data_IF_715846416195
#
_entry.id   IF_715846416195
#
_cell.length_a   1.000
_cell.length_b   1.000
_cell.length_c   1.000
_cell.angle_alpha   90.00
_cell.angle_beta   90.00
_cell.angle_gamma   90.00
#
_symmetry.space_group_name_H-M   'P 1'
#
loop_
_entity.id
_entity.type
_entity.pdbx_description
1 polymer ?
#
# COMPACT_ATOMS: atom_id res chain seq x y z
N UNK A 1 -12.16 -19.24 22.54
CA UNK A 1 -11.29 -18.42 23.58
C UNK A 1 -10.63 -18.45 23.52
N UNK A 2 -10.17 -17.51 22.38
CA UNK A 2 -8.40 -16.48 23.29
C UNK A 2 -7.25 -17.89 23.87
N UNK A 3 -6.33 -18.66 23.25
CA UNK A 3 -5.38 -19.66 23.81
C UNK A 3 -4.33 -18.43 23.64
N UNK A 4 -4.34 -17.35 22.92
CA UNK A 4 -3.24 -16.15 23.37
C UNK A 4 -3.43 -15.22 24.36
N UNK A 5 -4.83 -15.18 25.09
CA UNK A 5 -4.59 -14.47 26.54
C UNK A 5 -4.27 -15.79 27.97
N UNK A 6 -4.82 -16.72 27.48
CA UNK A 6 -4.01 -17.60 28.89
C UNK A 6 -2.89 -18.03 28.89
N UNK A 7 -1.74 -17.45 28.02
CA UNK A 7 -0.62 -17.87 27.77
C UNK A 7 0.68 -17.01 28.76
N UNK A 8 1.12 -17.60 29.95
CA UNK A 8 2.17 -17.08 30.64
C UNK A 8 3.43 -16.86 29.78
N UNK A 9 3.60 -15.73 29.68
CA UNK A 9 4.82 -15.58 28.81
C UNK A 9 6.17 -15.03 29.33
N UNK A 10 7.33 -15.66 29.23
CA UNK A 10 8.47 -15.38 29.47
C UNK A 10 8.72 -13.71 29.07
N UNK A 11 9.21 -12.81 29.69
CA UNK A 11 9.48 -11.61 28.56
C UNK A 11 10.30 -11.91 27.62
N UNK A 12 10.16 -11.69 26.47
CA UNK A 12 10.61 -11.66 25.03
C UNK A 12 11.55 -10.28 24.89
N UNK A 13 12.60 -10.10 24.63
CA UNK A 13 13.41 -9.45 23.47
C UNK A 13 13.45 -9.23 22.17
N UNK A 14 12.73 -8.51 21.57
CA UNK A 14 12.82 -8.68 20.05
C UNK A 14 13.56 -6.96 19.55
N UNK A 15 14.19 -7.91 18.77
CA UNK A 15 15.54 -7.03 17.98
C UNK A 15 15.21 -6.77 16.59
N UNK A 16 14.55 -5.24 16.39
CA UNK A 16 14.28 -5.38 14.63
C UNK A 16 15.97 -4.94 14.31
N UNK A 17 15.87 -5.62 13.09
CA UNK A 17 17.45 -5.98 12.49
C UNK A 17 17.26 -4.62 11.27
N UNK A 18 16.31 -4.77 10.94
CA UNK A 18 16.25 -3.84 9.68
C UNK A 18 14.32 -3.18 9.62
N UNK A 19 14.33 -1.93 9.16
CA UNK A 19 12.62 -1.40 9.25
C UNK A 19 12.86 -0.14 8.21
N UNK A 20 12.16 -0.74 7.00
CA UNK A 20 11.56 0.42 6.10
C UNK A 20 11.06 1.90 6.88
N UNK A 21 11.03 2.99 6.42
CA UNK A 21 10.35 3.96 7.36
C UNK A 21 8.93 4.00 7.05
N UNK A 22 8.78 4.45 8.22
CA UNK A 22 7.32 4.84 8.70
C UNK A 22 6.22 6.23 8.38
N UNK A 23 5.50 6.13 8.07
CA UNK A 23 4.22 7.07 7.67
C UNK A 23 4.66 7.70 6.32
N UNK A 24 5.52 7.12 5.32
CA UNK A 24 5.31 7.18 4.04
C UNK A 24 4.19 6.67 2.88
N UNK A 25 3.71 5.76 3.20
CA UNK A 25 3.25 4.82 2.14
C UNK A 25 3.67 3.70 2.15
N UNK A 26 4.50 3.19 3.16
CA UNK A 26 4.71 1.51 2.66
C UNK A 26 4.40 0.20 3.38
N UNK A 27 3.59 0.57 4.19
CA UNK A 27 2.46 0.01 5.07
C UNK A 27 3.81 -0.77 6.63
N UNK A 28 4.54 0.02 6.76
CA UNK A 28 5.90 -0.90 7.62
C UNK A 28 5.00 -0.69 9.25
N UNK A 29 4.14 -0.01 9.47
CA UNK A 29 3.57 -0.28 10.71
C UNK A 29 2.63 -1.71 10.87
N UNK A 30 2.03 -1.90 9.31
CA UNK A 30 0.85 -2.66 9.29
C UNK A 30 1.60 -4.13 9.51
N UNK A 31 2.96 -4.49 8.75
CA UNK A 31 3.48 -5.60 8.41
C UNK A 31 4.49 -5.84 9.85
N UNK A 32 4.97 -4.78 10.41
CA UNK A 32 5.84 -4.83 11.79
C UNK A 32 4.62 -5.68 12.75
N UNK A 33 3.62 -5.27 13.20
CA UNK A 33 2.66 -5.32 14.00
C UNK A 33 1.82 -6.94 13.53
N UNK A 34 1.37 -7.00 12.58
CA UNK A 34 1.42 -8.56 11.78
C UNK A 34 2.75 -9.57 11.86
N UNK A 35 3.68 -9.27 12.00
CA UNK A 35 4.95 -9.68 12.02
C UNK A 35 5.69 -10.09 13.45
N UNK A 36 4.86 -9.16 14.75
CA UNK A 36 5.11 -9.79 15.82
C UNK A 36 4.03 -10.37 16.35
N UNK A 37 3.09 -10.37 15.95
CA UNK A 37 2.04 -11.51 16.76
C UNK A 37 2.09 -12.71 16.01
N UNK A 38 2.79 -12.56 14.97
CA UNK A 38 3.14 -14.04 14.34
C UNK A 38 4.33 -14.74 14.53
N UNK A 39 5.34 -13.86 14.89
CA UNK A 39 6.52 -14.08 16.05
C UNK A 39 6.29 -14.48 17.45
N UNK A 40 5.57 -14.06 18.56
CA UNK A 40 4.77 -14.53 19.79
C UNK A 40 4.39 -15.91 19.63
N UNK A 41 3.21 -16.09 18.71
CA UNK A 41 2.83 -17.26 18.28
C UNK A 41 3.61 -18.58 18.25
N UNK A 42 5.04 -18.26 16.94
CA UNK A 42 5.68 -19.12 17.05
C UNK A 42 6.46 -19.44 18.31
N UNK A 43 7.29 -18.69 19.31
CA UNK A 43 7.40 -18.48 20.38
C UNK A 43 7.02 -19.20 21.52
N UNK A 44 5.49 -19.39 21.18
CA UNK A 44 4.70 -20.09 22.38
C UNK A 44 3.83 -21.04 21.57
N UNK A 45 4.46 -22.04 20.70
CA UNK A 45 4.49 -22.92 20.04
C UNK A 45 2.95 -23.04 19.36
N UNK A 46 2.40 -21.72 19.12
CA UNK A 46 1.22 -21.78 18.02
C UNK A 46 1.11 -21.03 16.91
N UNK A 47 0.34 -21.97 16.21
CA UNK A 47 0.38 -20.74 14.97
C UNK A 47 -1.21 -19.85 14.97
N UNK A 48 -0.65 -18.10 15.01
CA UNK A 48 -1.81 -17.95 15.21
C UNK A 48 -2.90 -17.62 13.79
N UNK A 49 -4.39 -17.82 14.10
CA UNK A 49 -5.40 -17.97 12.91
C UNK A 49 -5.24 -16.20 12.14
N UNK A 50 -5.30 -16.23 11.13
CA UNK A 50 -6.78 -14.55 10.60
C UNK A 50 -7.20 -14.12 11.54
N UNK A 51 -8.17 -14.40 12.29
CA UNK A 51 -8.70 -13.91 13.36
C UNK A 51 -8.08 -13.41 14.33
N UNK A 52 -6.58 -14.09 14.82
CA UNK A 52 -5.90 -13.47 16.41
C UNK A 52 -4.76 -12.59 15.24
N UNK A 53 -4.10 -12.74 14.57
CA UNK A 53 -3.58 -11.95 13.68
C UNK A 53 -4.42 -10.60 13.36
N UNK A 54 -5.60 -10.22 12.98
CA UNK A 54 -6.55 -9.21 13.02
C UNK A 54 -6.36 -8.22 14.48
N UNK A 55 -7.20 -9.63 15.22
CA UNK A 55 -7.33 -8.87 17.02
C UNK A 55 -6.41 -8.64 17.35
N UNK A 56 -5.10 -8.99 17.56
CA UNK A 56 -3.69 -8.38 18.40
C UNK A 56 -3.11 -7.56 17.14
N UNK A 57 -3.09 -7.47 16.29
CA UNK A 57 -1.90 -6.47 15.85
C UNK A 57 -3.03 -5.00 15.30
N UNK A 58 -4.51 -5.51 15.57
CA UNK A 58 -5.05 -3.84 15.77
C UNK A 58 -4.85 -2.94 14.23
N UNK A 59 -4.50 -4.52 13.22
CA UNK A 59 -4.51 -3.82 11.88
C UNK A 59 -5.69 -4.01 10.98
N UNK A 60 -6.22 -3.94 9.61
CA UNK A 60 -6.91 -4.04 8.58
C UNK A 60 -8.83 -3.41 8.79
N UNK A 61 -7.97 -2.43 9.21
CA UNK A 61 -9.48 -1.50 9.50
C UNK A 61 -10.26 -1.21 8.85
N UNK A 62 -9.96 -0.66 7.70
CA UNK A 62 -10.95 -0.10 6.67
C UNK A 62 -10.52 -0.55 5.52
N UNK A 63 -8.88 -0.64 5.41
CA UNK A 63 -8.58 -1.53 4.04
C UNK A 63 -7.86 -3.16 4.44
N UNK A 64 -7.92 -3.94 3.87
CA UNK A 64 -7.07 -5.48 4.26
C UNK A 64 -6.32 -5.67 3.29
N UNK A 65 -5.39 -4.61 2.57
CA UNK A 65 -4.32 -4.48 1.44
C UNK A 65 -3.47 -4.92 2.30
N UNK A 66 -2.49 -4.05 3.48
CA UNK A 66 -1.96 -4.57 4.64
C UNK A 66 -1.82 -5.73 5.11
N UNK A 67 -2.79 -6.64 5.08
CA UNK A 67 -3.24 -7.63 5.92
C UNK A 67 -3.16 -9.41 4.86
N UNK A 68 -3.32 -8.90 3.59
CA UNK A 68 -3.65 -9.96 2.48
C UNK A 68 -2.37 -9.89 1.97
N UNK A 69 -1.52 -9.14 1.60
CA UNK A 69 -0.38 -8.75 1.28
C UNK A 69 0.90 -9.56 2.03
N UNK A 70 0.27 -9.10 3.54
CA UNK A 70 1.55 -9.70 4.57
C UNK A 70 1.23 -11.14 4.51
N UNK A 71 -0.26 -11.70 4.85
CA UNK A 71 -0.17 -12.98 4.11
C UNK A 71 0.10 -13.76 3.08
N UNK A 72 -0.17 -13.31 1.82
CA UNK A 72 0.10 -13.51 0.03
C UNK A 72 1.03 -13.30 -0.57
N UNK A 73 1.48 -11.77 -0.49
CA UNK A 73 2.01 -10.97 -1.17
C UNK A 73 1.35 -10.77 -2.40
N UNK A 74 1.46 -10.71 -3.85
CA UNK A 74 1.19 -10.60 -5.09
C UNK A 74 0.32 -9.06 -5.02
N UNK A 75 -0.34 -9.01 -6.12
CA UNK A 75 -1.19 -7.70 -6.54
C UNK A 75 -2.58 -8.25 -5.74
N UNK A 76 -3.17 -7.36 -4.48
CA UNK A 76 -4.75 -7.48 -4.10
C UNK A 76 -5.53 -6.50 -4.35
N UNK A 77 -6.72 -6.85 -4.56
CA UNK A 77 -7.99 -5.73 -4.30
C UNK A 77 -9.13 -6.52 -3.39
N UNK A 78 -9.13 -5.61 -2.61
CA UNK A 78 -10.17 -6.17 -1.47
C UNK A 78 -11.87 -5.60 -1.53
N UNK A 79 -12.07 -5.78 -0.84
CA UNK A 79 -14.01 -5.58 -1.15
C UNK A 79 -14.37 -4.49 -0.13
N UNK A 80 -13.61 -3.69 0.52
CA UNK A 80 -13.86 -2.85 1.58
C UNK A 80 -14.83 -3.77 2.85
N UNK A 81 -14.91 -2.59 3.58
CA UNK A 81 -15.96 -3.17 4.62
C UNK A 81 -17.67 -2.83 4.35
N UNK A 82 -18.42 -3.78 4.95
CA UNK A 82 -19.73 -3.08 4.39
C UNK A 82 -20.41 -1.95 5.02
N UNK A 83 -21.05 -1.26 4.25
CA UNK A 83 -21.42 0.18 4.47
C UNK A 83 -22.75 -0.26 5.28
N UNK A 84 -22.93 0.05 6.66
CA UNK A 84 -23.92 0.13 7.76
C UNK A 84 -24.00 1.31 7.95
N UNK A 85 -23.65 2.53 7.54
CA UNK A 85 -24.08 4.22 7.99
C UNK A 85 -22.95 3.96 8.86
N UNK A 86 -21.52 3.38 8.78
CA UNK A 86 -20.48 3.69 9.71
C UNK A 86 -19.84 5.13 8.97
N UNK A 87 -19.04 5.77 10.41
CA UNK A 87 -18.00 6.70 10.05
C UNK A 87 -17.20 6.16 8.97
N UNK A 88 -16.36 6.83 8.06
CA UNK A 88 -15.60 6.56 7.47
C UNK A 88 -14.38 6.59 7.86
N UNK A 89 -13.43 6.17 8.56
CA UNK A 89 -12.04 6.39 9.25
C UNK A 89 -11.21 5.76 8.51
N UNK A 90 -10.03 6.12 8.59
CA UNK A 90 -9.00 5.71 8.49
C UNK A 90 -8.27 4.11 8.75
N UNK A 91 -7.51 3.73 7.90
CA UNK A 91 -7.82 2.01 8.64
C UNK A 91 -7.07 2.08 10.22
N UNK A 92 -6.23 2.52 10.48
CA UNK A 92 -5.56 2.74 12.40
C UNK A 92 -6.53 3.20 13.14
N UNK A 93 -7.83 3.57 12.98
CA UNK A 93 -8.54 4.02 13.29
C UNK A 93 -9.96 3.00 13.29
N UNK A 94 -10.07 2.05 12.74
CA UNK A 94 -11.35 1.21 12.93
C UNK A 94 -10.98 -0.12 13.08
N UNK A 95 -11.98 -0.84 13.98
CA UNK A 95 -11.60 -2.01 14.47
C UNK A 95 -12.57 -3.30 13.89
N UNK A 96 -12.47 -3.44 12.84
CA UNK A 96 -13.73 -4.33 12.60
C UNK A 96 -13.25 -5.99 13.09
N UNK A 97 -14.51 -6.88 12.95
CA UNK A 97 -14.59 -7.65 13.49
C UNK A 97 -13.69 -8.67 12.33
N UNK A 98 -13.85 -8.40 10.89
CA UNK A 98 -13.30 -9.18 10.28
C UNK A 98 -12.41 -8.76 8.87
N UNK A 99 -11.48 -9.02 8.65
CA UNK A 99 -10.87 -8.35 7.36
C UNK A 99 -11.75 -8.12 6.25
N UNK A 100 -11.86 -6.44 5.48
CA UNK A 100 -12.09 -6.85 4.18
C UNK A 100 -11.57 -7.88 3.28
N UNK A 101 -13.06 -8.49 2.44
CA UNK A 101 -12.61 -9.70 2.26
C UNK A 101 -11.68 -9.42 0.54
N UNK A 102 -10.65 -10.44 0.36
CA UNK A 102 -10.15 -10.70 -0.73
C UNK A 102 -11.15 -10.66 -1.90
N UNK A 103 -10.54 -9.95 -2.81
CA UNK A 103 -12.20 -9.97 -4.38
C UNK A 103 -10.96 -10.68 -5.08
N UNK A 104 -9.66 -9.99 -5.49
CA UNK A 104 -8.97 -10.30 -6.26
C UNK A 104 -7.26 -11.05 -5.89
N UNK A 105 -6.56 -11.77 -6.46
CA UNK A 105 -5.56 -12.25 -5.69
C UNK A 105 -4.68 -12.51 -7.00
N UNK A 106 -3.68 -11.67 -7.73
CA UNK A 106 -2.65 -12.59 -8.98
C UNK A 106 -1.40 -12.15 -8.89
N UNK A 107 -0.76 -13.05 -9.11
CA UNK A 107 0.70 -12.82 -9.45
C UNK A 107 1.13 -11.11 -10.19
N UNK A 108 2.24 -10.66 -9.77
CA UNK A 108 2.69 -9.48 -9.94
C UNK A 108 3.63 -9.96 -11.05
N UNK A 109 3.53 -9.26 -12.77
CA UNK A 109 4.81 -10.43 -13.42
C UNK A 109 5.85 -10.05 -13.13
N UNK A 110 7.16 -10.98 -13.12
CA UNK A 110 8.11 -11.21 -12.48
C UNK A 110 9.55 -10.65 -13.18
N UNK A 111 9.07 -9.75 -14.35
CA UNK A 111 9.37 -8.75 -15.30
C UNK A 111 9.61 -7.65 -14.80
N UNK A 112 8.56 -7.11 -13.88
CA UNK A 112 8.54 -5.85 -13.08
C UNK A 112 9.43 -5.60 -12.16
N UNK A 113 10.15 -4.17 -11.88
CA UNK A 113 10.64 -4.13 -11.28
C UNK A 113 9.99 -2.01 -10.57
N UNK A 114 10.09 -2.45 -9.44
CA UNK A 114 9.07 -0.70 -8.71
C UNK A 114 10.22 -0.27 -8.71
N UNK A 115 10.69 1.31 -8.94
CA UNK A 115 11.20 1.96 -8.36
C UNK A 115 10.43 2.85 -7.11
N UNK A 116 11.37 2.80 -6.31
CA UNK A 116 10.80 3.18 -4.57
C UNK A 116 11.48 5.11 -4.49
N UNK A 117 10.70 6.11 -4.81
CA UNK A 117 11.08 7.51 -5.21
C UNK A 117 10.52 8.26 -3.87
N UNK A 118 11.18 8.55 -2.40
CA UNK A 118 10.91 9.31 -1.42
C UNK A 118 11.51 10.80 -1.20
N UNK A 119 10.40 11.71 -1.61
CA UNK A 119 10.49 12.89 -1.59
C UNK A 119 10.65 13.55 -0.35
N UNK A 120 11.95 14.72 0.18
CA UNK A 120 12.28 14.74 0.77
C UNK A 120 11.26 15.88 1.76
N UNK A 121 10.56 16.85 1.36
CA UNK A 121 9.71 17.55 1.42
C UNK A 121 8.07 17.36 1.75
N UNK A 122 7.90 16.12 0.79
CA UNK A 122 6.78 15.75 1.25
C UNK A 122 6.17 15.42 2.25
N UNK A 123 5.01 15.82 2.71
CA UNK A 123 3.82 15.93 3.72
C UNK A 123 3.67 14.43 4.28
N UNK A 124 4.38 13.27 5.51
CA UNK A 124 3.49 12.64 6.13
C UNK A 124 2.70 12.39 7.31
N UNK A 125 1.41 12.78 6.68
CA UNK A 125 -0.29 12.56 7.40
C UNK A 125 -0.65 11.13 7.88
N UNK A 126 -0.33 10.85 8.84
CA UNK A 126 -0.72 10.31 10.50
C UNK A 126 -1.65 10.70 11.11
N UNK A 127 -2.23 9.19 11.70
CA UNK A 127 -2.50 9.65 13.17
C UNK A 127 -3.88 10.51 13.23
N UNK A 128 -3.67 11.74 14.05
CA UNK A 128 -4.83 12.58 14.09
C UNK A 128 -5.43 13.38 12.80
N UNK A 129 -4.11 13.87 12.22
CA UNK A 129 -4.02 14.50 11.08
C UNK A 129 -4.67 13.98 9.61
N UNK A 130 -4.69 12.39 9.91
CA UNK A 130 -5.16 11.62 8.65
C UNK A 130 -6.52 11.75 9.28
N UNK A 131 -7.24 11.44 10.32
CA UNK A 131 -8.38 11.18 10.84
C UNK A 131 -9.01 12.87 10.14
N UNK A 132 -8.28 13.26 11.01
CA UNK A 132 -9.24 14.95 10.05
C UNK A 132 -9.40 15.09 8.69
N UNK A 133 -8.39 14.85 8.05
CA UNK A 133 -8.36 14.55 6.65
C UNK A 133 -9.52 14.00 6.22
N UNK A 134 -9.57 12.58 6.72
CA UNK A 134 -10.75 11.68 6.15
C UNK A 134 -12.02 12.47 6.12
N UNK A 135 -11.82 13.09 7.54
CA UNK A 135 -13.64 13.68 8.13
C UNK A 135 -13.83 14.86 6.92
N UNK A 136 -13.20 15.71 6.83
CA UNK A 136 -12.88 16.78 6.06
C UNK A 136 -13.40 16.33 4.60
N UNK A 137 -13.27 14.99 4.05
CA UNK A 137 -12.87 14.76 2.61
C UNK A 137 -13.68 13.30 2.25
N UNK A 138 -14.38 13.33 3.01
CA UNK A 138 -15.15 11.99 2.90
C UNK A 138 -16.97 12.39 3.13
N UNK A 139 -17.91 11.84 2.47
CA UNK A 139 -18.17 10.80 1.20
C UNK A 139 -17.16 11.57 0.36
N UNK A 140 -16.47 10.82 -1.00
CA UNK A 140 -16.29 11.46 -2.01
C UNK A 140 -16.93 11.48 -3.21
N UNK A 141 -17.47 12.46 -3.99
CA UNK A 141 -18.61 12.14 -4.81
C UNK A 141 -18.91 10.80 -5.51
N UNK A 142 -20.07 10.76 -5.59
CA UNK A 142 -20.38 9.60 -6.27
C UNK A 142 -19.99 8.74 -7.15
N UNK A 143 -19.99 9.96 -8.40
CA UNK A 143 -19.52 9.89 -9.67
C UNK A 143 -18.21 9.60 -9.51
N UNK A 144 -17.30 9.82 -8.73
CA UNK A 144 -15.82 9.55 -8.52
C UNK A 144 -15.92 8.24 -8.66
N UNK A 145 -16.42 7.62 -7.51
CA UNK A 145 -16.67 6.35 -7.41
C UNK A 145 -16.53 5.58 -8.42
N UNK A 146 -17.71 5.49 -8.91
CA UNK A 146 -17.81 4.71 -10.05
C UNK A 146 -17.23 4.88 -11.22
N UNK A 147 -16.56 6.13 -11.40
CA UNK A 147 -15.54 6.38 -12.28
C UNK A 147 -14.50 5.66 -11.98
N UNK A 148 -13.92 5.47 -10.73
CA UNK A 148 -12.76 4.97 -10.19
C UNK A 148 -12.47 3.38 -9.99
N UNK A 149 -14.17 3.04 -10.12
CA UNK A 149 -14.33 0.86 -10.64
C UNK A 149 -14.05 0.79 -11.72
N UNK A 150 -13.96 1.05 -12.70
CA UNK A 150 -13.44 0.48 -14.17
C UNK A 150 -12.25 0.75 -14.25
N UNK A 151 -11.61 2.03 -14.02
CA UNK A 151 -10.13 1.94 -13.68
C UNK A 151 -9.37 0.79 -12.59
N UNK A 152 -9.64 0.61 -11.81
CA UNK A 152 -9.19 -0.54 -10.71
C UNK A 152 -9.69 -1.79 -11.75
N UNK A 153 -10.18 -2.48 -11.61
CA UNK A 153 -10.92 -3.45 -11.93
C UNK A 153 -10.61 -4.26 -13.35
N UNK A 154 -11.10 -3.07 -14.02
CA UNK A 154 -10.67 -3.08 -15.86
C UNK A 154 -9.68 -2.85 -16.86
N UNK A 155 -8.95 -1.61 -15.73
CA UNK A 155 -7.57 -1.17 -16.10
C UNK A 155 -6.64 -1.64 -15.07
N UNK A 156 -6.19 -1.58 -13.84
CA UNK A 156 -4.99 -1.81 -13.09
C UNK A 156 -5.39 -3.21 -12.92
N UNK A 157 -6.28 -3.98 -12.65
CA UNK A 157 -6.33 -5.79 -12.62
C UNK A 157 -6.11 -6.23 -14.09
N UNK A 158 -6.41 -6.31 -14.78
CA UNK A 158 -6.19 -6.39 -16.13
C UNK A 158 -5.13 -6.35 -16.88
N UNK A 159 -4.38 -4.89 -16.71
CA UNK A 159 -2.62 -4.72 -16.81
C UNK A 159 -1.78 -6.24 -16.28
N UNK A 160 -2.29 -5.76 -14.51
CA UNK A 160 -1.49 -6.85 -13.76
C UNK A 160 -1.83 -8.15 -14.57
N UNK A 161 -3.22 -8.62 -14.82
CA UNK A 161 -3.00 -10.13 -15.40
C UNK A 161 -2.57 -10.60 -16.86
N UNK A 162 -1.99 -9.04 -17.81
CA UNK A 162 -1.39 -9.46 -18.82
C UNK A 162 -0.02 -9.12 -19.06
N UNK A 163 0.83 -8.71 -18.00
CA UNK A 163 1.59 -7.81 -17.83
C UNK A 163 1.65 -6.52 -18.99
N UNK A 164 1.31 -5.83 -18.72
CA UNK A 164 0.35 -4.63 -19.87
C UNK A 164 0.29 -3.06 -18.98
N UNK A 165 2.13 -3.22 -19.44
CA UNK A 165 2.85 -1.66 -18.79
C UNK A 165 1.92 -0.43 -19.09
N UNK A 166 1.48 -0.37 -20.10
CA UNK A 166 0.94 0.94 -21.39
C UNK A 166 -0.61 1.18 -20.42
N UNK A 167 -1.58 -0.28 -20.36
CA UNK A 167 -2.43 -0.18 -19.75
C UNK A 167 -2.41 0.27 -17.87
N UNK A 168 -1.32 -0.32 -17.84
CA UNK A 168 -1.17 0.18 -16.06
C UNK A 168 -1.11 1.98 -16.03
N UNK A 169 -0.02 1.91 -16.61
CA UNK A 169 -0.04 3.60 -16.66
C UNK A 169 -1.30 4.68 -17.03
N UNK A 170 -2.04 4.03 -17.82
CA UNK A 170 -3.58 4.95 -18.52
C UNK A 170 -4.12 4.55 -17.22
N UNK A 171 -4.38 3.61 -16.35
CA UNK A 171 -4.97 3.18 -15.71
C UNK A 171 -4.98 3.52 -14.25
N UNK A 172 -3.58 3.97 -13.68
CA UNK A 172 -3.33 4.58 -12.64
C UNK A 172 -3.29 6.60 -12.77
N UNK A 173 -3.08 6.79 -13.71
CA UNK A 173 -3.02 8.06 -14.07
C UNK A 173 -4.90 8.58 -14.16
N UNK A 174 -5.52 7.60 -14.16
CA UNK A 174 -6.95 7.80 -14.42
C UNK A 174 -8.04 7.67 -12.72
N UNK A 175 -7.31 6.60 -11.99
CA UNK A 175 -7.37 6.46 -10.78
C UNK A 175 -6.87 7.70 -9.84
N UNK A 176 -5.98 8.10 -10.30
CA UNK A 176 -5.40 8.90 -9.18
C UNK A 176 -5.25 10.28 -8.98
N UNK A 177 -6.95 10.82 -10.59
CA UNK A 177 -7.39 11.67 -10.83
C UNK A 177 -8.72 11.93 -10.07
N UNK A 178 -9.20 11.02 -9.74
CA UNK A 178 -10.43 10.64 -8.70
C UNK A 178 -10.54 10.43 -7.44
N UNK A 179 -11.25 10.98 -6.78
CA UNK A 179 -12.18 10.87 -5.61
C UNK A 179 -11.31 11.29 -4.32
N UNK A 180 -10.94 10.28 -3.17
CA UNK A 180 -9.94 10.23 -2.24
C UNK A 180 -8.66 10.52 -2.56
N UNK A 181 -8.22 9.92 -3.62
CA UNK A 181 -6.64 10.09 -4.16
C UNK A 181 -6.26 11.17 -5.07
N UNK A 182 -7.49 12.05 -5.51
CA UNK A 182 -7.31 13.10 -5.85
C UNK A 182 -6.19 14.46 -5.06
N UNK A 183 -7.18 13.99 -3.99
CA UNK A 183 -7.37 15.08 -2.73
C UNK A 183 -5.94 14.74 -2.25
N UNK A 184 -5.90 13.32 -1.65
CA UNK A 184 -4.37 12.98 -1.03
C UNK A 184 -3.21 13.31 -1.96
N UNK A 185 -3.42 13.38 -3.12
CA UNK A 185 -2.26 14.16 -4.13
C UNK A 185 -2.11 15.28 -4.04
N UNK A 186 -3.41 16.30 -3.95
CA UNK A 186 -3.40 17.65 -3.90
C UNK A 186 -2.68 18.12 -2.99
N UNK A 187 -3.17 17.76 -1.25
CA UNK A 187 -2.29 18.13 -0.51
C UNK A 187 -0.94 17.69 -0.51
N UNK A 188 -0.96 17.09 -0.94
CA UNK A 188 0.92 16.79 -0.99
C UNK A 188 1.69 18.16 -1.37
N UNK A 189 3.42 17.99 -1.35
CA UNK A 189 4.27 19.29 -1.40
C UNK A 189 4.36 18.96 -3.24
N UNK A 190 4.55 20.51 -3.62
CA UNK A 190 4.97 20.38 -4.53
C UNK A 190 6.01 19.52 -5.62
N UNK A 191 6.95 18.95 -4.85
CA UNK A 191 8.38 18.48 -5.29
C UNK A 191 7.31 16.54 -5.39
N UNK A 192 6.59 16.67 -4.35
CA UNK A 192 5.92 14.92 -4.92
C UNK A 192 5.14 15.19 -6.38
N UNK A 193 4.07 16.21 -6.74
CA UNK A 193 3.60 16.41 -7.42
C UNK A 193 4.35 16.80 -9.01
N UNK A 194 5.48 17.28 -8.68
CA UNK A 194 6.52 17.49 -9.97
C UNK A 194 7.22 16.31 -10.22
N UNK A 195 7.48 15.46 -9.91
CA UNK A 195 7.69 14.27 -9.51
C UNK A 195 6.81 13.17 -10.20
N UNK A 196 6.02 13.06 -9.18
CA UNK A 196 4.68 12.14 -10.22
C UNK A 196 4.35 12.56 -11.82
N UNK A 197 3.93 14.09 -12.00
CA UNK A 197 3.78 14.31 -13.13
C UNK A 197 5.45 14.41 -14.49
N UNK A 198 6.28 14.29 -13.46
CA UNK A 198 7.55 13.89 -14.61
C UNK A 198 7.26 12.64 -15.29
N UNK A 199 6.81 11.57 -14.06
CA UNK A 199 6.41 10.40 -14.48
C UNK A 199 6.11 10.05 -15.49
N UNK A 200 4.78 10.50 -15.35
CA UNK A 200 3.53 10.74 -15.81
C UNK A 200 3.74 10.72 -17.84
N UNK A 201 4.72 12.16 -17.81
CA UNK A 201 4.64 12.12 -19.54
C UNK A 201 5.86 11.40 -20.08
N UNK A 202 6.89 10.40 -19.09
CA UNK A 202 7.78 9.21 -19.80
C UNK A 202 6.95 7.75 -20.10
N UNK A 203 6.36 7.57 -21.17
CA UNK A 203 5.98 6.26 -21.96
C UNK A 203 6.38 5.25 -21.18
N UNK A 204 7.44 4.58 -20.87
CA UNK A 204 8.12 3.24 -20.54
C UNK A 204 8.38 3.05 -18.99
N UNK A 205 7.01 3.78 -18.00
CA UNK A 205 7.02 3.45 -16.72
C UNK A 205 5.57 3.57 -16.41
N UNK A 206 4.45 3.08 -15.80
CA UNK A 206 3.64 3.46 -14.82
C UNK A 206 3.55 3.94 -13.17
N UNK A 207 2.89 5.01 -13.02
CA UNK A 207 3.50 5.34 -11.67
C UNK A 207 2.29 6.13 -10.62
N UNK A 208 2.66 6.25 -9.77
CA UNK A 208 1.74 6.50 -8.44
C UNK A 208 2.10 6.82 -7.57
N UNK A 209 1.11 7.46 -6.38
CA UNK A 209 1.51 7.66 -5.35
C UNK A 209 1.32 6.68 -4.47
N UNK A 210 1.86 6.23 -3.45
CA UNK A 210 1.75 5.21 -2.35
C UNK A 210 0.90 5.45 -0.79
N UNK A 211 -0.50 5.47 -0.74
CA UNK A 211 -1.36 5.72 0.24
C UNK A 211 -1.41 7.12 0.10
N UNK A 212 -1.09 7.85 1.57
CA UNK A 212 -1.23 9.47 1.76
C UNK A 212 0.09 10.14 1.22
N UNK A 213 1.04 8.79 0.73
CA UNK A 213 2.58 9.72 0.52
C UNK A 213 3.44 9.60 1.33
N UNK A 214 4.82 10.30 1.54
CA UNK A 214 5.26 11.05 0.31
C UNK A 214 6.00 9.91 -0.95
N UNK A 215 5.97 8.93 -0.67
CA UNK A 215 6.70 7.80 -1.35
C UNK A 215 5.63 7.57 -2.72
N UNK A 216 6.58 7.96 -3.82
CA UNK A 216 6.47 7.80 -5.34
C UNK A 216 6.48 6.20 -5.67
N UNK A 217 5.60 5.39 -6.63
CA UNK A 217 6.22 4.09 -6.97
C UNK A 217 6.36 4.63 -8.67
N UNK A 218 7.54 3.98 -9.24
CA UNK A 218 7.08 3.85 -10.67
C UNK A 218 7.30 2.37 -10.63
N UNK A 219 6.56 1.71 -11.81
CA UNK A 219 6.90 0.24 -12.49
C UNK A 219 7.27 0.66 -13.62
N UNK A 220 8.37 -0.58 -14.19
CA UNK A 220 8.84 -0.77 -15.37
C UNK A 220 9.35 -1.89 -15.39
N UNK A 221 9.58 -2.23 -16.94
CA UNK A 221 10.07 -3.89 -17.23
C UNK A 221 11.58 -3.83 -17.02
N UNK A 222 12.10 -4.69 -15.76
CA UNK A 222 13.52 -5.02 -15.27
C UNK A 222 14.24 -5.16 -16.48
N UNK A 223 13.67 -5.59 -18.12
CA UNK A 223 14.83 -5.62 -19.10
C UNK A 223 14.60 -4.64 -19.56
N UNK A 224 14.50 -3.78 -19.86
CA UNK A 224 14.29 -2.46 -20.01
C UNK A 224 15.23 -0.91 -19.44
N UNK A 225 16.68 -1.08 -19.92
CA UNK A 225 17.57 -0.36 -19.24
C UNK A 225 17.63 1.42 -19.25
N UNK A 226 16.66 1.61 -20.43
CA UNK A 226 16.33 2.96 -20.69
C UNK A 226 15.07 3.31 -19.88
N UNK A 227 14.38 2.30 -19.44
CA UNK A 227 12.96 2.92 -18.59
C UNK A 227 13.48 3.02 -17.28
N UNK A 228 15.00 2.17 -16.42
CA UNK A 228 15.22 2.51 -15.47
C UNK A 228 15.72 4.01 -15.49
N UNK A 229 16.68 3.85 -16.51
CA UNK A 229 17.81 5.51 -16.22
C UNK A 229 16.35 6.46 -16.61
N UNK A 230 15.53 6.75 -17.53
CA UNK A 230 14.97 7.71 -17.18
C UNK A 230 14.27 8.13 -15.92
N UNK A 231 13.49 6.66 -15.40
CA UNK A 231 12.93 7.15 -13.99
C UNK A 231 14.02 7.55 -12.91
N UNK A 232 15.36 7.36 -12.77
CA UNK A 232 16.35 7.89 -12.10
C UNK A 232 16.30 8.89 -12.57
N UNK A 233 15.91 9.73 -13.68
CA UNK A 233 16.51 10.79 -14.22
C UNK A 233 15.60 11.54 -13.87
N UNK A 234 13.94 11.35 -13.83
CA UNK A 234 13.01 12.20 -13.25
C UNK A 234 13.35 12.32 -11.84
N UNK A 235 14.33 11.37 -11.10
CA UNK A 235 14.10 11.73 -9.83
C UNK A 235 15.29 12.76 -9.27
N UNK A 236 16.55 12.49 -10.54
CA UNK A 236 17.56 13.61 -10.05
C UNK A 236 16.80 15.01 -10.45
N UNK A 237 16.06 15.44 -11.48
CA UNK A 237 15.59 16.54 -11.92
C UNK A 237 14.07 17.07 -10.83
N UNK A 238 13.93 15.99 -9.84
CA UNK A 238 13.30 16.61 -8.93
C UNK A 238 13.37 16.75 -7.62
N UNK A 239 15.04 16.46 -7.42
CA UNK A 239 15.81 16.38 -6.16
C UNK A 239 15.35 15.31 -5.32
N UNK A 240 14.69 14.48 -5.73
CA UNK A 240 14.14 13.41 -5.03
C UNK A 240 15.30 12.00 -5.15
N UNK A 241 15.59 11.68 -3.90
CA UNK A 241 16.48 10.45 -3.94
C UNK A 241 15.53 8.84 -4.48
N UNK A 242 16.09 8.63 -5.15
CA UNK A 242 15.71 6.93 -5.07
C UNK A 242 15.80 6.18 -4.36
N UNK A 243 15.00 5.63 -3.35
CA UNK A 243 15.26 4.63 -1.97
C UNK A 243 15.68 3.23 -2.22
N UNK A 244 15.25 3.06 -3.66
CA UNK A 244 15.61 1.47 -4.53
C UNK A 244 15.11 1.02 -5.45
N UNK A 245 15.06 0.29 -6.42
CA UNK A 245 14.49 -0.63 -6.90
C UNK A 245 14.07 -2.38 -6.60
N UNK A 246 13.18 -2.21 -6.25
CA UNK A 246 12.65 -3.54 -5.70
C UNK A 246 11.79 -4.61 -6.75
N UNK A 247 12.18 -5.86 -6.56
CA UNK A 247 11.52 -6.85 -6.96
C UNK A 247 10.00 -6.67 -6.44
N UNK A 248 8.94 -7.16 -7.34
CA UNK A 248 7.59 -7.79 -6.93
C UNK A 248 7.80 -9.05 -6.42
N UNK A 249 6.94 -8.75 -4.98
CA UNK A 249 6.73 -10.33 -3.85
C UNK A 249 5.74 -10.87 -4.10
N UNK A 250 5.72 -12.35 -5.16
CA UNK A 250 4.35 -13.34 -4.96
C UNK A 250 3.99 -14.05 -3.98
N UNK A 251 3.96 -13.62 -3.04
CA UNK A 251 4.77 -14.45 -1.18
C UNK A 251 4.45 -13.79 0.04
N UNK A 252 3.96 -13.97 1.32
CA UNK A 252 3.84 -13.27 1.82
C UNK A 252 4.89 -13.35 2.74
N UNK A 253 4.47 -12.86 4.39
CA UNK A 253 5.68 -13.44 5.36
C UNK A 253 6.24 -14.64 5.27
N UNK A 254 7.64 -14.97 5.42
CA UNK A 254 8.49 -15.73 5.85
C UNK A 254 9.11 -15.82 7.53
N UNK A 255 8.74 -16.94 7.72
CA UNK A 255 9.83 -17.04 9.26
C UNK A 255 11.25 -18.24 8.60
N UNK A 256 12.47 -17.12 9.04
CA UNK A 256 13.37 -17.88 8.57
C UNK A 256 13.89 -18.27 9.68
#
# INVERSE_FOLDING_TARGET
MAMLESLSYDPVEVEILRELPRHVGLGTGTALSLGLVRLAGELSGVTPSEADLLKYSRRAGTSGIGFHSFLRGGFIIDGGQPDRGQELKPSGASRPREPPPLIAHMELPETWRVALMLPGTGRRTSGAAEQDFFAENTPTPYDECLRAFPALYHGVAVAVARADLGLLKKSLIEYQRLGFKRLEISAQSTQVRSLLNALHEFPGCASGMSSFGPLIFAVYDGGNRESRHKVEKAAVECAVPVYGHALCRNYGYQLM
#
